data_IF_600407548884
#
_entry.id   IF_600407548884
#
_cell.length_a   1.000
_cell.length_b   1.000
_cell.length_c   1.000
_cell.angle_alpha   90.00
_cell.angle_beta   90.00
_cell.angle_gamma   90.00
#
_symmetry.space_group_name_H-M   'P 1'
#
loop_
_entity.id
_entity.type
_entity.pdbx_description
1 polymer ?
#
# COMPACT_ATOMS: atom_id res chain seq x y z
N UNK A 1 -0.85 -20.63 -36.34
CA UNK A 1 0.01 -19.72 -35.63
C UNK A 1 -1.02 -18.96 -34.83
N UNK A 2 -0.39 -18.85 -33.63
CA UNK A 2 -1.26 -17.98 -32.72
C UNK A 2 -1.60 -16.76 -32.85
N UNK A 3 -2.54 -15.83 -32.40
CA UNK A 3 -2.48 -14.67 -32.99
C UNK A 3 -1.89 -13.73 -31.70
N UNK A 4 -1.05 -12.27 -32.42
CA UNK A 4 -0.93 -11.84 -30.94
C UNK A 4 -1.11 -11.45 -30.35
N UNK A 5 -0.96 -11.14 -28.89
CA UNK A 5 -1.43 -10.88 -27.73
C UNK A 5 -0.78 -9.74 -27.12
N UNK A 6 -1.56 -8.98 -26.14
CA UNK A 6 -1.35 -8.18 -24.85
C UNK A 6 -1.79 -8.03 -23.89
N UNK A 7 -1.04 -8.44 -23.28
CA UNK A 7 -1.24 -8.37 -21.43
C UNK A 7 -1.36 -7.16 -20.48
N UNK A 8 -1.90 -7.18 -19.54
CA UNK A 8 -1.81 -5.41 -18.58
C UNK A 8 -0.81 -6.08 -17.52
N UNK A 9 0.20 -6.32 -17.41
CA UNK A 9 1.03 -6.54 -16.29
C UNK A 9 1.26 -5.82 -15.22
N UNK A 10 0.25 -6.28 -13.84
CA UNK A 10 0.81 -5.51 -12.31
C UNK A 10 1.47 -6.23 -11.73
N UNK A 11 3.10 -5.67 -11.31
CA UNK A 11 3.79 -5.89 -10.58
C UNK A 11 3.70 -4.76 -9.62
N UNK A 12 4.06 -5.69 -8.11
CA UNK A 12 4.61 -4.79 -6.97
C UNK A 12 3.46 -3.87 -6.66
N UNK A 13 2.11 -4.13 -6.94
CA UNK A 13 1.14 -2.89 -6.76
C UNK A 13 0.63 -1.50 -7.33
N UNK A 14 2.29 -1.55 -7.97
CA UNK A 14 2.33 -0.25 -8.41
C UNK A 14 3.13 0.12 -9.49
N UNK A 15 3.43 -0.47 -9.97
CA UNK A 15 4.01 -1.04 -11.68
C UNK A 15 2.98 -1.89 -12.06
N UNK A 16 2.22 -1.17 -13.54
CA UNK A 16 1.37 -1.32 -14.28
C UNK A 16 2.49 -1.35 -15.84
N UNK A 17 2.77 -2.20 -16.05
CA UNK A 17 3.21 -2.49 -17.51
C UNK A 17 2.47 -3.18 -18.80
N UNK A 18 2.70 -2.96 -19.89
CA UNK A 18 2.29 -3.82 -21.09
C UNK A 18 3.09 -4.96 -21.20
N UNK A 19 2.88 -5.80 -21.55
CA UNK A 19 3.50 -7.24 -22.17
C UNK A 19 2.88 -7.59 -23.68
N UNK A 20 4.09 -8.07 -24.66
CA UNK A 20 3.24 -7.58 -25.48
C UNK A 20 3.80 -9.06 -26.12
N UNK A 21 3.15 -10.39 -26.70
CA UNK A 21 3.34 -11.96 -27.00
C UNK A 21 3.17 -11.75 -28.59
N UNK A 22 4.13 -11.36 -29.06
CA UNK A 22 4.37 -11.52 -30.70
C UNK A 22 4.26 -13.07 -31.54
N UNK A 23 4.18 -13.99 -31.11
CA UNK A 23 3.43 -15.21 -30.99
C UNK A 23 2.47 -15.81 -30.63
N UNK A 24 2.00 -14.78 -29.64
CA UNK A 24 0.13 -15.16 -28.77
C UNK A 24 0.86 -15.53 -27.66
N UNK A 25 -0.37 -16.28 -26.63
CA UNK A 25 -0.44 -16.78 -25.65
C UNK A 25 0.67 -17.92 -25.46
N UNK A 26 1.40 -18.47 -24.45
CA UNK A 26 2.11 -19.42 -24.42
C UNK A 26 1.19 -20.61 -24.14
N UNK A 27 1.50 -21.84 -24.74
CA UNK A 27 0.47 -23.24 -24.27
C UNK A 27 1.07 -23.62 -22.85
N UNK A 28 1.94 -22.95 -22.35
CA UNK A 28 2.45 -23.33 -20.93
C UNK A 28 2.99 -22.10 -20.08
N UNK A 29 2.77 -22.39 -19.04
CA UNK A 29 2.49 -21.50 -17.76
C UNK A 29 3.85 -21.36 -17.59
N UNK A 30 5.24 -21.95 -17.63
CA UNK A 30 6.22 -21.98 -17.38
C UNK A 30 7.03 -21.01 -18.61
N UNK A 31 6.52 -21.17 -20.00
CA UNK A 31 7.22 -20.55 -21.15
C UNK A 31 6.33 -19.04 -21.16
N UNK A 32 5.24 -18.69 -20.09
CA UNK A 32 4.72 -17.68 -19.60
C UNK A 32 5.95 -16.66 -19.09
N UNK A 33 5.84 -17.61 -17.71
CA UNK A 33 6.44 -17.06 -16.63
C UNK A 33 8.09 -16.81 -17.03
N UNK A 34 8.73 -16.97 -17.86
CA UNK A 34 9.90 -16.99 -18.52
C UNK A 34 10.37 -15.69 -19.60
N UNK A 35 9.06 -15.34 -20.67
CA UNK A 35 8.82 -14.25 -21.25
C UNK A 35 8.91 -13.07 -20.27
N UNK A 36 7.89 -13.63 -18.95
CA UNK A 36 7.54 -12.29 -17.88
C UNK A 36 8.73 -11.81 -17.17
N UNK A 37 9.51 -12.99 -16.58
CA UNK A 37 11.00 -12.63 -16.30
C UNK A 37 12.25 -11.92 -17.03
N UNK A 38 11.92 -12.62 -17.73
CA UNK A 38 13.01 -11.81 -19.03
C UNK A 38 12.56 -10.31 -19.66
N UNK A 39 11.06 -10.24 -19.84
CA UNK A 39 11.23 -9.13 -20.21
C UNK A 39 10.79 -8.03 -18.88
N UNK A 40 10.75 -7.82 -17.94
CA UNK A 40 10.86 -7.26 -16.65
C UNK A 40 11.69 -7.61 -16.01
N UNK A 41 12.66 -8.38 -15.92
CA UNK A 41 13.97 -8.53 -15.19
C UNK A 41 13.89 -8.67 -13.71
N UNK A 42 13.15 -9.58 -13.70
CA UNK A 42 12.62 -9.34 -12.71
C UNK A 42 13.49 -10.56 -11.80
N UNK A 43 13.58 -10.40 -10.62
CA UNK A 43 14.00 -11.32 -9.25
C UNK A 43 13.41 -12.51 -8.30
N UNK A 44 13.70 -13.64 -8.83
CA UNK A 44 12.96 -14.72 -7.75
C UNK A 44 11.87 -15.38 -8.32
N UNK A 45 11.39 -15.80 -7.49
CA UNK A 45 9.87 -16.88 -7.87
C UNK A 45 9.02 -16.11 -7.66
N UNK A 46 8.04 -16.29 -8.30
CA UNK A 46 6.49 -15.63 -8.58
C UNK A 46 5.60 -16.47 -8.71
N UNK A 47 4.31 -16.11 -8.58
CA UNK A 47 2.95 -16.56 -8.84
C UNK A 47 2.86 -15.41 -9.27
N UNK A 48 1.40 -16.13 -10.49
CA UNK A 48 0.72 -15.04 -11.34
C UNK A 48 -0.78 -15.41 -11.48
N UNK A 49 -1.28 -14.13 -10.95
CA UNK A 49 -2.59 -14.17 -10.43
C UNK A 49 -3.17 -13.43 -12.06
N UNK A 50 -4.62 -13.92 -12.47
CA UNK A 50 -5.50 -13.64 -13.21
C UNK A 50 -6.78 -12.34 -12.93
N UNK A 51 -7.10 -11.19 -13.45
CA UNK A 51 -7.93 -10.75 -12.73
C UNK A 51 -9.19 -11.58 -13.93
N UNK A 52 -10.97 -11.86 -13.10
CA UNK A 52 -11.38 -12.57 -13.52
C UNK A 52 -12.88 -11.37 -13.66
N UNK A 53 -13.29 -11.18 -14.75
CA UNK A 53 -14.86 -10.49 -14.83
C UNK A 53 -15.99 -10.86 -14.25
N UNK A 54 -16.01 -12.34 -14.16
CA UNK A 54 -17.30 -12.79 -14.01
C UNK A 54 -17.31 -12.94 -11.97
N UNK A 55 -16.52 -13.07 -11.53
CA UNK A 55 -16.22 -12.79 -10.26
C UNK A 55 -15.81 -11.23 -9.80
N UNK A 56 -16.40 -10.41 -10.85
CA UNK A 56 -16.36 -8.47 -10.37
C UNK A 56 -14.94 -8.28 -10.23
N UNK A 57 -14.16 -8.93 -11.25
CA UNK A 57 -13.01 -7.94 -11.01
C UNK A 57 -12.00 -8.12 -10.14
N UNK A 58 -11.72 -9.52 -9.38
CA UNK A 58 -10.86 -10.42 -8.31
C UNK A 58 -10.26 -11.16 -8.89
N UNK A 59 -9.29 -11.13 -8.51
CA UNK A 59 -7.33 -11.98 -8.40
C UNK A 59 -7.49 -12.77 -8.53
N UNK A 60 -7.33 -14.43 -9.28
CA UNK A 60 -7.60 -15.71 -9.04
C UNK A 60 -6.18 -16.51 -9.37
N UNK A 61 -5.69 -17.25 -8.83
CA UNK A 61 -3.94 -18.06 -9.04
C UNK A 61 -4.02 -18.65 -10.44
N UNK A 62 -3.66 -18.48 -11.45
CA UNK A 62 -3.18 -18.62 -12.89
C UNK A 62 -2.61 -19.86 -12.79
N UNK A 63 -3.22 -21.27 -12.90
CA UNK A 63 -2.89 -22.39 -12.79
C UNK A 63 -2.65 -22.55 -14.98
N UNK A 64 -3.44 -22.02 -15.26
CA UNK A 64 -3.33 -22.41 -16.94
C UNK A 64 -3.50 -21.24 -17.71
N UNK A 65 -2.88 -21.37 -18.94
CA UNK A 65 -2.63 -20.24 -20.24
C UNK A 65 -4.10 -19.98 -20.53
N UNK A 66 -5.01 -20.98 -20.18
CA UNK A 66 -6.36 -21.40 -21.11
C UNK A 66 -7.36 -19.58 -20.17
N UNK A 67 -7.51 -19.45 -19.23
CA UNK A 67 -7.85 -18.52 -18.37
C UNK A 67 -7.48 -16.99 -18.47
N UNK A 68 -6.63 -16.96 -19.86
CA UNK A 68 -6.23 -15.38 -20.27
C UNK A 68 -6.78 -15.43 -21.61
N UNK A 69 -6.95 -14.09 -21.89
CA UNK A 69 -7.31 -14.09 -23.28
C UNK A 69 -6.54 -12.22 -23.62
N UNK A 70 -6.67 -12.00 -25.20
CA UNK A 70 -6.08 -11.32 -24.93
C UNK A 70 -6.93 -9.56 -24.45
N UNK A 71 -5.47 -8.82 -23.67
CA UNK A 71 -5.89 -7.71 -23.01
C UNK A 71 -6.44 -8.08 -21.59
N UNK A 72 -5.91 -9.30 -21.48
CA UNK A 72 -6.44 -9.45 -20.08
C UNK A 72 -5.50 -9.16 -19.17
N UNK A 73 -5.62 -8.74 -17.45
CA UNK A 73 -4.94 -8.24 -16.76
C UNK A 73 -4.25 -9.35 -15.98
N UNK A 74 -3.13 -9.77 -15.80
CA UNK A 74 -2.20 -10.55 -14.77
C UNK A 74 -1.32 -10.01 -13.92
N UNK A 75 -1.22 -10.25 -12.52
CA UNK A 75 -0.70 -9.86 -11.33
C UNK A 75 0.96 -10.57 -10.57
N UNK A 76 1.37 -9.97 -10.74
CA UNK A 76 2.83 -10.97 -10.09
C UNK A 76 2.43 -10.42 -8.35
N UNK A 77 2.81 -11.80 -7.86
CA UNK A 77 2.98 -12.10 -6.68
C UNK A 77 4.21 -12.55 -6.23
N UNK A 78 5.03 -11.92 -5.22
CA UNK A 78 6.44 -12.43 -5.47
C UNK A 78 6.07 -13.56 -4.00
N UNK A 79 6.63 -14.56 -4.62
CA UNK A 79 6.46 -15.42 -3.20
C UNK A 79 7.74 -15.11 -2.31
N UNK A 80 7.64 -14.70 -1.29
CA UNK A 80 8.83 -14.96 -0.20
C UNK A 80 9.26 -15.88 0.43
N UNK A 81 10.67 -16.38 0.23
CA UNK A 81 10.74 -18.01 0.52
C UNK A 81 10.83 -17.90 2.13
N UNK A 82 10.66 -18.25 3.07
CA UNK A 82 10.38 -18.19 4.11
C UNK A 82 11.98 -18.92 4.87
N UNK A 83 12.44 -18.12 5.22
CA UNK A 83 13.75 -18.52 6.03
C UNK A 83 13.75 -19.39 7.60
N UNK A 84 13.66 -20.48 7.39
CA UNK A 84 13.70 -21.38 8.46
C UNK A 84 14.82 -21.17 9.46
N UNK A 85 14.52 -20.43 10.65
CA UNK A 85 15.97 -20.12 11.34
C UNK A 85 15.50 -21.82 12.55
N UNK A 86 16.61 -22.74 12.28
CA UNK A 86 16.20 -23.63 12.98
C UNK A 86 17.00 -23.47 14.34
N UNK A 87 16.35 -23.33 15.68
CA UNK A 87 17.40 -22.85 17.05
C UNK A 87 17.48 -23.82 17.67
N UNK A 88 18.77 -24.69 18.16
CA UNK A 88 19.05 -25.61 18.85
C UNK A 88 18.83 -25.45 20.43
N UNK A 89 18.53 -25.99 21.12
CA UNK A 89 18.35 -25.79 22.41
C UNK A 89 19.35 -26.08 23.23
N UNK A 90 19.90 -25.15 24.57
CA UNK A 90 21.18 -24.67 25.13
C UNK A 90 20.60 -25.34 26.16
N UNK A 91 20.92 -26.75 26.58
CA UNK A 91 20.84 -27.41 27.90
C UNK A 91 21.94 -26.25 28.76
N UNK A 92 20.75 -26.29 30.15
CA UNK A 92 20.95 -25.74 31.06
C UNK A 92 22.08 -26.66 31.89
N UNK A 93 23.55 -26.47 32.22
CA UNK A 93 23.64 -26.47 33.22
C UNK A 93 24.74 -25.68 34.12
N UNK A 94 25.07 -25.40 35.75
CA UNK A 94 25.60 -24.56 36.61
C UNK A 94 26.96 -24.32 36.66
N UNK A 95 27.23 -23.12 36.26
CA UNK A 95 28.76 -22.58 37.56
C UNK A 95 29.66 -23.33 37.05
N UNK A 96 31.22 -22.58 36.80
CA UNK A 96 31.81 -21.32 37.62
C UNK A 96 32.69 -20.31 37.65
N UNK A 97 32.56 -19.38 38.28
CA UNK A 97 33.33 -17.80 38.43
C UNK A 97 34.81 -18.44 37.37
N UNK A 98 35.45 -17.31 36.69
CA UNK A 98 36.64 -16.59 37.02
C UNK A 98 36.81 -15.02 35.74
N UNK A 99 37.13 -14.53 36.96
CA UNK A 99 37.49 -12.78 36.41
C UNK A 99 38.53 -12.56 35.56
N UNK A 100 38.59 -11.70 34.47
CA UNK A 100 39.26 -10.44 34.56
C UNK A 100 39.32 -9.78 33.42
N UNK A 101 39.37 -8.23 33.13
CA UNK A 101 39.04 -7.77 32.11
C UNK A 101 40.48 -7.12 31.35
N UNK A 102 40.17 -7.14 29.78
CA UNK A 102 41.26 -6.85 29.35
C UNK A 102 40.83 -6.30 27.73
N UNK A 103 40.64 -4.93 27.53
CA UNK A 103 41.15 -4.31 26.79
C UNK A 103 41.95 -3.74 25.70
N UNK A 104 41.64 -3.01 24.55
CA UNK A 104 42.22 -2.57 23.37
C UNK A 104 42.09 -3.62 22.00
N UNK A 105 41.46 -3.33 21.19
CA UNK A 105 42.23 -2.25 20.06
C UNK A 105 40.96 -1.62 19.31
N UNK A 106 41.23 -0.27 18.58
CA UNK A 106 40.40 0.73 17.73
C UNK A 106 41.56 0.34 16.32
N UNK A 107 40.88 0.57 15.18
CA UNK A 107 41.33 0.41 13.84
C UNK A 107 40.60 0.53 13.20
N UNK A 108 40.53 2.02 13.13
CA UNK A 108 39.76 2.88 11.93
C UNK A 108 40.52 2.72 10.75
N UNK A 109 40.49 2.61 9.42
CA UNK A 109 41.00 3.35 8.33
C UNK A 109 39.98 3.63 7.40
N UNK A 110 39.95 5.11 7.02
CA UNK A 110 39.65 5.78 6.39
C UNK A 110 39.59 6.08 4.75
N UNK A 111 39.24 6.55 4.18
CA UNK A 111 39.80 7.52 2.97
C UNK A 111 39.49 6.31 1.48
N UNK A 112 38.63 7.30 0.75
CA UNK A 112 38.61 8.75 -0.13
C UNK A 112 37.32 8.61 -0.95
N UNK A 113 37.00 9.89 -1.06
CA UNK A 113 36.10 10.27 -2.27
C UNK A 113 36.74 10.84 -3.51
N UNK A 114 35.35 10.77 -4.50
CA UNK A 114 35.74 11.80 -5.56
C UNK A 114 36.37 11.17 -7.04
N UNK A 115 36.07 10.74 -7.83
CA UNK A 115 35.46 12.03 -9.20
C UNK A 115 34.26 11.65 -10.24
N UNK A 116 33.74 12.75 -10.45
CA UNK A 116 32.59 12.47 -11.59
C UNK A 116 33.14 12.67 -13.04
N UNK A 117 32.59 11.94 -13.41
CA UNK A 117 32.44 12.22 -15.11
C UNK A 117 30.66 12.03 -15.86
N UNK A 118 30.10 12.93 -15.99
CA UNK A 118 28.83 13.47 -16.76
C UNK A 118 28.77 12.54 -18.22
N UNK A 119 27.98 11.87 -18.56
CA UNK A 119 27.54 11.94 -20.12
C UNK A 119 25.85 11.61 -20.13
N UNK A 120 25.52 12.96 -20.38
CA UNK A 120 24.47 13.05 -21.55
C UNK A 120 23.26 12.37 -21.58
N UNK A 121 22.19 13.72 -21.53
CA UNK A 121 21.02 13.54 -22.11
C UNK A 121 20.03 12.61 -21.83
N UNK A 122 19.13 13.36 -21.83
CA UNK A 122 17.42 13.80 -21.77
C UNK A 122 16.76 14.42 -20.63
N UNK A 123 16.07 15.84 -21.01
CA UNK A 123 15.47 16.29 -19.93
C UNK A 123 14.56 15.80 -19.62
N UNK A 124 14.45 15.08 -18.23
CA UNK A 124 13.80 14.93 -16.97
C UNK A 124 13.55 16.08 -16.11
N UNK A 125 12.70 17.09 -16.39
CA UNK A 125 12.56 17.56 -14.95
C UNK A 125 12.46 17.33 -13.69
N UNK A 126 13.70 16.89 -12.87
CA UNK A 126 13.59 16.21 -11.47
C UNK A 126 12.82 17.44 -10.61
N UNK A 127 11.32 16.99 -10.82
CA UNK A 127 10.76 17.59 -9.87
C UNK A 127 11.34 17.36 -8.16
N UNK A 128 11.51 18.45 -7.61
CA UNK A 128 11.56 17.68 -6.50
C UNK A 128 10.99 17.06 -5.30
N UNK A 129 11.63 15.96 -5.00
CA UNK A 129 11.30 14.54 -4.10
C UNK A 129 10.50 14.89 -3.12
N UNK A 130 10.34 15.97 -2.53
CA UNK A 130 9.43 16.49 -1.38
C UNK A 130 8.43 15.76 -1.06
N UNK A 131 7.83 14.77 -1.50
CA UNK A 131 6.45 13.88 -1.31
C UNK A 131 6.46 12.53 -1.85
N UNK A 132 8.28 12.01 -1.38
CA UNK A 132 7.87 10.55 -1.33
C UNK A 132 7.89 10.24 -0.01
N UNK A 133 6.10 9.77 0.17
CA UNK A 133 5.51 9.60 1.20
C UNK A 133 6.63 8.21 1.33
N UNK A 134 6.68 7.75 2.78
CA UNK A 134 7.16 6.56 2.99
C UNK A 134 6.79 5.05 2.57
N UNK A 135 7.47 3.96 1.94
CA UNK A 135 7.04 2.89 1.53
C UNK A 135 6.08 2.40 2.86
N UNK A 136 4.89 1.96 2.19
CA UNK A 136 3.91 1.17 3.35
C UNK A 136 4.43 0.44 4.21
N UNK A 137 4.66 0.63 5.55
CA UNK A 137 5.36 -0.25 6.58
C UNK A 137 4.81 -1.52 6.30
N UNK A 138 5.02 -2.76 6.70
CA UNK A 138 4.76 -4.05 7.07
C UNK A 138 4.03 -3.85 8.14
N UNK A 139 4.33 -3.64 9.14
CA UNK A 139 3.00 -3.27 10.78
C UNK A 139 2.88 -2.17 10.69
N UNK A 140 1.32 -1.42 10.47
CA UNK A 140 0.24 -0.33 10.84
C UNK A 140 0.87 0.13 12.36
N UNK A 141 2.08 1.08 12.78
CA UNK A 141 1.52 1.26 14.46
C UNK A 141 0.93 2.30 14.20
N UNK A 142 -0.14 2.24 15.55
CA UNK A 142 -1.24 3.37 15.57
C UNK A 142 -0.60 4.20 16.16
N UNK A 143 -0.56 5.64 15.50
CA UNK A 143 -0.58 6.66 16.50
C UNK A 143 -0.84 6.92 17.57
N UNK A 144 -0.01 8.20 18.44
CA UNK A 144 -0.64 8.22 19.83
C UNK A 144 -1.80 10.01 19.31
N UNK A 145 -3.01 9.20 20.31
CA UNK A 145 -4.13 10.34 20.23
C UNK A 145 -3.52 11.31 21.14
N UNK A 146 -4.81 12.51 20.92
CA UNK A 146 -4.53 13.43 21.69
C UNK A 146 -4.56 13.07 23.91
N UNK A 147 -4.28 13.76 24.02
CA UNK A 147 -4.17 13.15 26.08
C UNK A 147 -5.63 12.78 26.40
N UNK A 148 -6.55 13.21 26.14
CA UNK A 148 -7.84 13.19 26.25
C UNK A 148 -8.15 11.61 25.37
N UNK A 149 -8.11 11.72 24.37
CA UNK A 149 -9.00 10.95 23.52
C UNK A 149 -7.71 9.37 24.51
N UNK A 150 -7.06 9.45 24.34
CA UNK A 150 -6.35 8.29 24.71
C UNK A 150 -6.09 7.84 26.27
N UNK A 151 -6.93 8.67 27.04
CA UNK A 151 -7.50 8.82 28.87
C UNK A 151 -8.85 7.55 28.48
N UNK A 152 -9.50 8.60 27.33
CA UNK A 152 -10.65 7.85 27.47
C UNK A 152 -10.79 6.44 26.82
N UNK A 153 -10.19 6.65 25.61
CA UNK A 153 -10.27 5.24 25.19
C UNK A 153 -9.43 3.84 26.20
N UNK A 154 -8.47 4.40 27.05
CA UNK A 154 -7.67 3.04 27.98
C UNK A 154 -9.18 3.15 28.92
N UNK A 155 -10.03 4.10 29.70
CA UNK A 155 -10.82 3.63 30.33
C UNK A 155 -12.05 2.91 29.63
N UNK A 156 -12.06 3.22 28.27
CA UNK A 156 -13.14 2.67 27.78
C UNK A 156 -13.05 0.64 27.27
N UNK A 157 -11.18 0.49 27.03
CA UNK A 157 -10.69 -0.62 26.79
C UNK A 157 -11.11 -1.34 28.26
N UNK A 158 -10.80 -0.73 29.33
CA UNK A 158 -10.72 -1.33 30.69
C UNK A 158 -12.38 -2.22 30.90
N UNK A 159 -13.18 -1.30 30.53
CA UNK A 159 -14.59 -1.61 30.72
C UNK A 159 -15.05 -2.58 29.20
N UNK A 160 -14.29 -2.46 28.56
CA UNK A 160 -14.32 -3.56 27.58
C UNK A 160 -14.43 -4.62 27.75
N UNK A 161 -13.33 -4.98 28.36
CA UNK A 161 -12.73 -6.54 28.78
C UNK A 161 -12.89 -6.82 29.88
N UNK A 162 -14.02 -6.35 30.83
CA UNK A 162 -14.65 -6.64 31.94
C UNK A 162 -16.26 -6.99 31.76
N UNK A 163 -16.66 -6.14 30.61
CA UNK A 163 -18.43 -6.54 30.56
C UNK A 163 -18.52 -6.51 29.29
N UNK A 164 -17.70 -6.73 28.35
CA UNK A 164 -17.90 -6.23 26.31
C UNK A 164 -18.59 -4.65 25.80
N UNK A 165 -18.44 -4.08 27.00
CA UNK A 165 -18.89 -3.00 26.16
C UNK A 165 -18.49 -2.40 25.24
N UNK A 166 -19.22 -1.49 24.44
CA UNK A 166 -18.48 -1.05 22.82
C UNK A 166 -18.03 -0.09 23.13
N UNK A 167 -17.63 1.10 22.81
CA UNK A 167 -17.41 2.67 22.99
C UNK A 167 -17.87 3.21 21.80
N UNK A 168 -19.06 3.87 22.01
CA UNK A 168 -19.29 4.87 21.02
C UNK A 168 -19.53 6.19 21.81
N UNK A 169 -18.57 7.28 21.46
CA UNK A 169 -18.64 8.46 21.52
C UNK A 169 -17.85 9.19 20.08
N UNK A 170 -18.81 9.62 19.02
CA UNK A 170 -19.08 10.64 18.17
C UNK A 170 -17.67 10.93 18.11
N UNK A 171 -17.31 12.18 19.00
CA UNK A 171 -16.22 12.98 19.23
C UNK A 171 -15.18 12.29 18.90
N UNK A 172 -14.94 11.34 19.65
CA UNK A 172 -13.53 11.06 19.89
C UNK A 172 -13.27 9.65 18.89
N UNK A 173 -14.33 9.05 17.98
CA UNK A 173 -14.33 8.42 17.02
C UNK A 173 -14.08 9.55 16.13
N UNK A 174 -14.81 10.66 15.57
CA UNK A 174 -14.04 11.75 14.81
C UNK A 174 -12.15 11.96 14.87
N UNK A 175 -11.82 12.29 16.19
CA UNK A 175 -10.53 12.69 16.34
C UNK A 175 -9.51 11.30 16.01
N UNK A 176 -10.38 10.24 16.75
CA UNK A 176 -9.59 8.90 15.69
C UNK A 176 -9.11 8.92 14.61
N UNK A 177 -10.70 9.13 13.56
CA UNK A 177 -10.12 9.12 11.92
C UNK A 177 -9.33 10.25 11.45
N UNK A 178 -9.35 11.58 12.04
CA UNK A 178 -8.26 12.46 12.19
C UNK A 178 -6.83 11.82 11.59
N UNK A 179 -6.59 11.41 13.04
CA UNK A 179 -5.39 11.21 13.25
C UNK A 179 -4.94 9.98 12.52
N UNK A 180 -5.90 9.07 12.52
CA UNK A 180 -5.16 8.29 11.37
C UNK A 180 -5.74 8.63 10.23
N UNK A 181 -6.13 9.09 9.60
CA UNK A 181 -5.71 9.51 8.14
C UNK A 181 -4.89 10.74 7.61
N UNK A 182 -4.45 11.42 8.90
CA UNK A 182 -3.09 12.27 8.66
C UNK A 182 -1.79 11.23 8.71
N UNK A 183 -1.97 9.78 9.70
CA UNK A 183 -1.00 9.31 9.65
C UNK A 183 -0.42 8.45 8.15
N UNK A 184 -2.09 7.76 8.01
CA UNK A 184 -1.86 7.07 6.42
C UNK A 184 -1.49 8.19 5.48
N UNK A 185 -2.08 9.66 5.25
CA UNK A 185 -1.62 10.19 4.41
C UNK A 185 0.57 10.72 4.34
N UNK A 186 0.63 10.12 5.61
CA UNK A 186 2.30 9.88 5.44
C UNK A 186 3.04 8.83 4.28
N UNK A 187 2.20 7.80 4.25
CA UNK A 187 2.25 6.71 3.43
C UNK A 187 2.07 6.94 2.01
N UNK A 188 0.56 7.28 1.82
CA UNK A 188 -0.28 7.83 0.37
C UNK A 188 -1.29 8.36 0.61
N UNK A 189 -1.55 9.33 -0.36
CA UNK A 189 -2.64 10.09 -0.92
C UNK A 189 -3.84 8.72 -1.42
N UNK A 190 -3.63 7.94 -1.53
CA UNK A 190 -4.24 6.92 -2.05
C UNK A 190 -4.35 5.80 -1.54
N UNK A 191 -4.59 5.30 -0.51
CA UNK A 191 -4.70 3.78 0.12
C UNK A 191 -5.49 2.90 -0.73
N UNK A 192 -4.95 1.83 -0.65
CA UNK A 192 -5.43 0.80 -0.95
C UNK A 192 -6.93 -0.17 0.24
N UNK A 193 -7.63 -0.82 -0.18
CA UNK A 193 -8.11 -1.12 0.38
C UNK A 193 -7.43 -2.34 1.71
N UNK A 194 -6.12 -2.82 1.39
CA UNK A 194 -5.53 -3.92 2.36
C UNK A 194 -5.10 -3.04 2.76
N UNK A 195 -4.30 -1.55 2.62
CA UNK A 195 -3.68 -0.16 3.33
C UNK A 195 -4.94 -0.21 4.72
N UNK A 196 -6.07 -0.01 4.04
CA UNK A 196 -7.26 0.52 5.21
C UNK A 196 -7.49 -0.44 6.08
N UNK A 197 -7.71 -1.85 5.77
CA UNK A 197 -7.81 -2.97 6.68
C UNK A 197 -6.75 -3.07 7.55
N UNK A 198 -5.35 -2.98 7.46
CA UNK A 198 -4.31 -3.20 8.19
C UNK A 198 -4.18 -2.08 9.25
N UNK A 199 -4.81 -0.69 8.93
CA UNK A 199 -4.79 0.38 9.86
C UNK A 199 -6.07 -0.42 10.63
N UNK A 200 -7.09 -0.81 9.99
CA UNK A 200 -8.28 -0.96 11.53
C UNK A 200 -7.68 -2.25 11.87
N UNK A 201 -6.94 -3.20 11.56
CA UNK A 201 -6.94 -4.41 12.17
C UNK A 201 -6.02 -4.02 13.51
N UNK A 202 -5.08 -3.03 13.16
CA UNK A 202 -3.96 -2.28 14.13
C UNK A 202 -4.91 -1.81 15.07
N UNK A 203 -5.94 -1.26 14.78
CA UNK A 203 -6.83 0.09 15.74
C UNK A 203 -7.47 -0.66 16.70
N UNK A 204 -8.37 -1.92 16.06
CA UNK A 204 -9.26 -2.67 17.25
C UNK A 204 -7.85 -3.93 17.75
N UNK A 205 -6.92 -3.99 17.25
CA UNK A 205 -6.05 -5.02 18.66
C UNK A 205 -5.59 -4.24 18.98
N UNK A 206 -5.14 -2.70 19.30
CA UNK A 206 -4.95 -1.96 20.35
C UNK A 206 -5.84 -1.38 21.02
N UNK A 207 -7.16 -1.26 20.55
CA UNK A 207 -8.57 -1.18 20.95
C UNK A 207 -9.61 -1.60 20.77
N UNK A 208 -9.49 -2.84 21.69
CA UNK A 208 -11.11 -3.73 21.15
C UNK A 208 -12.17 -3.08 21.57
N UNK A 209 -12.44 -2.22 22.66
CA UNK A 209 -13.84 -1.19 22.67
C UNK A 209 -14.20 -0.61 20.98
N UNK A 210 -13.16 -0.32 20.58
CA UNK A 210 -13.67 0.17 19.11
C UNK A 210 -14.82 -1.01 18.13
N UNK A 211 -14.64 -2.29 18.45
CA UNK A 211 -15.42 -2.85 17.72
C UNK A 211 -16.70 -2.85 17.99
N UNK A 212 -16.90 -2.35 16.47
CA UNK A 212 -19.08 -2.28 16.38
C UNK A 212 -19.41 -3.39 16.44
N UNK A 213 -20.93 -3.47 17.69
CA UNK A 213 -21.38 -4.32 18.14
C UNK A 213 -22.48 -5.30 17.06
N UNK A 214 -22.70 -6.39 16.64
CA UNK A 214 -23.13 -6.51 15.02
C UNK A 214 -22.57 -6.86 13.98
N UNK A 215 -21.23 -6.29 13.64
CA UNK A 215 -20.59 -6.32 12.37
C UNK A 215 -19.94 -7.74 12.64
N UNK A 216 -19.96 -8.51 11.81
CA UNK A 216 -19.46 -9.84 11.60
C UNK A 216 -17.76 -10.21 12.44
N UNK A 217 -17.06 -8.55 11.66
CA UNK A 217 -15.53 -8.25 12.34
C UNK A 217 -15.63 -7.34 13.27
N UNK A 218 -16.67 -6.48 12.99
CA UNK A 218 -16.68 -5.22 14.23
C UNK A 218 -15.68 -4.63 13.57
N UNK A 219 -15.36 -4.29 12.68
CA UNK A 219 -14.40 -3.51 11.98
C UNK A 219 -14.70 -2.70 10.56
N UNK A 220 -15.73 -2.96 10.19
CA UNK A 220 -16.43 -2.12 8.55
C UNK A 220 -17.18 -1.08 8.55
N UNK A 221 -17.31 -0.61 9.80
CA UNK A 221 -17.50 0.72 9.79
C UNK A 221 -16.30 1.46 9.61
N UNK A 222 -15.32 1.73 10.42
CA UNK A 222 -14.01 1.94 10.62
C UNK A 222 -13.64 1.86 9.38
N UNK A 223 -13.33 0.79 8.54
CA UNK A 223 -12.83 0.49 7.18
C UNK A 223 -13.71 1.50 6.40
N UNK A 224 -15.16 1.27 6.18
CA UNK A 224 -15.88 2.37 5.42
C UNK A 224 -15.53 4.33 5.77
N UNK A 225 -15.28 4.43 7.13
CA UNK A 225 -15.61 5.76 7.39
C UNK A 225 -14.12 6.28 6.80
N UNK A 226 -12.69 5.21 6.64
CA UNK A 226 -11.46 5.88 6.67
C UNK A 226 -11.48 5.77 5.27
N UNK A 227 -11.74 5.18 4.53
CA UNK A 227 -11.88 5.03 2.56
C UNK A 227 -12.53 6.75 2.31
N UNK A 228 -14.06 6.91 3.14
CA UNK A 228 -14.57 8.20 3.25
C UNK A 228 -13.79 9.51 3.31
N UNK A 229 -12.85 9.32 4.55
CA UNK A 229 -12.00 10.43 5.09
C UNK A 229 -11.31 10.65 3.96
N UNK A 230 -10.20 9.61 3.83
CA UNK A 230 -9.12 9.66 2.83
C UNK A 230 -9.45 10.40 1.38
N UNK A 231 -10.84 9.73 0.81
CA UNK A 231 -11.25 10.80 -0.35
C UNK A 231 -11.22 12.08 -0.13
N UNK A 232 -12.51 12.51 1.26
CA UNK A 232 -12.38 13.77 1.67
C UNK A 232 -11.26 14.47 1.83
N UNK A 233 -9.98 13.88 2.27
CA UNK A 233 -9.29 14.42 2.60
C UNK A 233 -8.85 14.94 1.05
N UNK A 234 -8.51 13.78 0.27
CA UNK A 234 -8.20 14.42 -1.19
C UNK A 234 -8.24 15.65 -1.76
N UNK A 235 -10.15 15.40 -1.58
CA UNK A 235 -10.48 16.48 -1.91
C UNK A 235 -11.00 18.22 -1.57
N UNK A 236 -10.28 17.77 -0.07
CA UNK A 236 -9.51 19.21 0.97
C UNK A 236 -8.40 19.40 0.12
N UNK A 237 -7.50 18.67 -0.12
CA UNK A 237 -6.30 19.41 -0.39
C UNK A 237 -6.26 20.07 -1.79
N UNK A 238 -6.30 19.33 -3.03
CA UNK A 238 -7.54 20.05 -4.17
C UNK A 238 -7.61 21.46 -3.95
N UNK A 239 -9.04 21.34 -3.47
CA UNK A 239 -9.48 22.82 -2.87
C UNK A 239 -8.99 23.56 -2.42
N UNK A 240 -7.78 23.74 -1.89
CA UNK A 240 -7.06 24.26 -1.28
C UNK A 240 -5.68 24.85 -1.98
N UNK A 241 -5.59 24.07 -3.08
CA UNK A 241 -3.95 24.26 -4.08
C UNK A 241 -3.22 24.11 -3.29
N UNK A 242 -3.40 22.82 -1.91
CA UNK A 242 -1.84 22.82 -2.26
C UNK A 242 -1.41 21.79 -2.61
N UNK A 243 0.03 21.60 -3.02
CA UNK A 243 0.70 21.11 -3.96
C UNK A 243 1.30 20.23 -3.20
N UNK A 244 0.56 18.75 -3.56
CA UNK A 244 0.58 17.48 -3.24
C UNK A 244 1.29 16.37 -5.23
N UNK A 245 2.57 16.14 -5.35
CA UNK A 245 2.39 15.72 -6.70
C UNK A 245 1.75 14.65 -7.29
N UNK A 246 1.47 13.47 -6.36
CA UNK A 246 0.57 11.98 -6.18
C UNK A 246 -0.74 12.96 -6.49
N UNK A 247 -1.47 14.44 -5.89
CA UNK A 247 -2.57 14.24 -6.40
C UNK A 247 -2.66 15.61 -7.69
N UNK A 248 -1.78 15.58 -7.97
CA UNK A 248 -1.64 16.95 -8.68
C UNK A 248 -1.62 15.98 -10.57
N UNK A 249 -0.72 15.11 -10.64
CA UNK A 249 -0.85 13.92 -11.54
C UNK A 249 -2.52 14.17 -12.32
N UNK A 250 -3.43 14.20 -11.23
CA UNK A 250 -4.72 14.16 -11.87
C UNK A 250 -5.12 15.19 -12.20
N UNK A 251 -4.94 16.41 -11.58
CA UNK A 251 -5.07 17.85 -11.92
C UNK A 251 -4.56 18.11 -13.48
N UNK A 252 -3.44 18.14 -13.93
CA UNK A 252 -2.97 18.80 -15.18
C UNK A 252 -3.97 17.80 -16.22
N UNK A 253 -4.00 16.64 -16.31
CA UNK A 253 -4.74 15.93 -17.16
C UNK A 253 -6.50 16.27 -17.20
N UNK A 254 -6.95 17.35 -16.53
CA UNK A 254 -8.08 18.03 -16.37
C UNK A 254 -8.18 19.33 -17.01
N UNK A 255 -7.08 19.97 -16.77
CA UNK A 255 -6.35 21.15 -17.71
C UNK A 255 -6.26 21.21 -18.74
N UNK A 256 -5.58 20.39 -19.44
CA UNK A 256 -5.78 20.04 -20.94
C UNK A 256 -6.99 19.87 -21.68
N UNK A 257 -7.74 19.89 -21.24
CA UNK A 257 -8.99 20.32 -21.94
C UNK A 257 -9.29 21.63 -22.36
N UNK A 258 -7.84 21.97 -23.16
CA UNK A 258 -7.95 23.33 -24.14
C UNK A 258 -8.89 23.51 -25.28
N UNK A 259 -9.75 22.69 -25.22
CA UNK A 259 -11.22 22.74 -26.55
C UNK A 259 -12.13 22.81 -25.90
N UNK A 260 -12.38 23.82 -25.33
CA UNK A 260 -13.66 24.64 -24.80
C UNK A 260 -14.38 24.70 -26.17
N UNK A 261 -15.47 24.31 -26.16
CA UNK A 261 -17.03 24.70 -26.98
C UNK A 261 -17.58 25.32 -25.55
N UNK A 262 -17.76 26.23 -25.63
CA UNK A 262 -18.89 27.14 -24.48
C UNK A 262 -20.44 25.95 -24.51
N UNK A 263 -20.99 25.70 -23.72
CA UNK A 263 -22.50 25.23 -24.01
C UNK A 263 -23.14 26.06 -23.60
N UNK A 264 -24.25 26.46 -25.06
CA UNK A 264 -24.67 27.77 -24.46
C UNK A 264 -25.80 27.54 -23.30
N UNK A 265 -25.63 28.71 -23.14
CA UNK A 265 -27.10 28.87 -22.03
C UNK A 265 -28.61 28.70 -22.74
N UNK A 266 -29.96 28.12 -21.74
CA UNK A 266 -30.92 28.21 -22.43
C UNK A 266 -31.06 28.66 -21.20
N UNK A 267 -32.21 29.59 -21.31
CA UNK A 267 -32.83 30.26 -20.25
C UNK A 267 -34.67 29.34 -19.47
N UNK A 268 -34.54 29.57 -18.36
CA UNK A 268 -35.69 29.40 -17.91
C UNK A 268 -36.97 29.57 -18.80
N UNK A 269 -38.07 28.45 -18.44
CA UNK A 269 -39.40 28.48 -19.02
C UNK A 269 -39.98 28.43 -17.57
N UNK A 270 -40.67 29.89 -17.02
CA UNK A 270 -41.87 29.34 -16.05
C UNK A 270 -43.10 29.22 -16.99
N UNK A 271 -44.09 28.86 -16.09
CA UNK A 271 -45.49 28.09 -16.44
C UNK A 271 -46.10 26.95 -15.61
#
# INVERSE_FOLDING_TARGET
MSLPAQLRVVIKDCDVRKLTLPSGIPQTLEALRSIILETFQLDGDFSLMYEDKDFGNEYFTLTSTADINDKSTIKIVQVESTVTLTFSPIAESDLVVSSTPRSHQNSEVQCSADDSLASSSRDTVILPDSCRLDPWPLHFEIPKFSRDVELILQEANKQYHMNGTSFDDARVKAAIRQTLSDSIFQYTAYPTDHHILQVVEALVGKFPCLKEPGSFSGMYGWQQSLKTRMSNFRRMLKSRNISCPEIEVNFLKRKDSSNQAPAKKHKKGRS
#
